data_IF_995970114936
#
_entry.id   IF_995970114936
#
_cell.length_a   1.000
_cell.length_b   1.000
_cell.length_c   1.000
_cell.angle_alpha   90.00
_cell.angle_beta   90.00
_cell.angle_gamma   90.00
#
_symmetry.space_group_name_H-M   'P 1'
#
loop_
_entity.id
_entity.type
_entity.pdbx_description
1 polymer ?
#
# COMPACT_ATOMS: atom_id res chain seq x y z
N UNK A 1 -10.61 11.33 -21.32
CA UNK A 1 -10.63 10.60 -20.33
C UNK A 1 -9.03 11.16 -19.55
N UNK A 2 -9.58 11.32 -18.53
CA UNK A 2 -8.46 11.76 -17.44
C UNK A 2 -7.71 10.50 -17.01
N UNK A 3 -6.29 9.60 -17.65
CA UNK A 3 -6.10 9.17 -17.14
C UNK A 3 -5.19 9.79 -15.34
N UNK A 4 -5.50 7.88 -14.34
CA UNK A 4 -5.40 8.50 -13.44
C UNK A 4 -4.24 7.10 -12.74
N UNK A 5 -3.15 7.71 -11.99
CA UNK A 5 -2.09 7.31 -11.62
C UNK A 5 -2.33 6.44 -10.45
N UNK A 6 -2.07 5.04 -10.33
CA UNK A 6 -2.18 4.51 -8.97
C UNK A 6 -1.28 4.08 -8.46
N UNK A 7 -1.03 3.56 -6.93
CA UNK A 7 0.02 3.04 -5.79
C UNK A 7 -0.27 1.40 -5.93
N UNK A 8 0.17 0.41 -6.63
CA UNK A 8 -0.37 -0.93 -6.62
C UNK A 8 0.95 -2.03 -6.02
N UNK A 9 0.51 -2.44 -4.68
CA UNK A 9 1.97 -3.64 -4.14
C UNK A 9 1.67 -5.10 -4.65
N UNK A 10 2.83 -5.46 -5.22
CA UNK A 10 3.31 -6.57 -5.60
C UNK A 10 2.87 -7.80 -4.69
N UNK A 11 2.00 -8.64 -4.86
CA UNK A 11 1.24 -9.66 -4.07
C UNK A 11 2.66 -10.23 -3.54
N UNK A 12 3.62 -10.48 -4.28
CA UNK A 12 4.68 -11.72 -4.04
C UNK A 12 5.81 -10.90 -3.57
N UNK A 13 6.54 -9.94 -3.67
CA UNK A 13 7.26 -8.99 -3.11
C UNK A 13 7.40 -7.92 -2.29
N UNK A 14 5.92 -7.53 -2.45
CA UNK A 14 5.53 -6.00 -1.60
C UNK A 14 6.03 -4.52 -1.94
N UNK A 15 6.50 -4.97 -3.40
CA UNK A 15 7.08 -3.87 -3.96
C UNK A 15 6.00 -2.80 -4.31
N UNK A 16 5.97 -1.53 -4.07
CA UNK A 16 5.26 -0.38 -4.75
C UNK A 16 5.58 0.13 -5.92
N UNK A 17 4.57 -0.25 -7.12
CA UNK A 17 4.31 0.25 -8.61
C UNK A 17 3.51 1.25 -8.90
N UNK A 18 3.83 2.23 -9.39
CA UNK A 18 2.82 3.28 -10.10
C UNK A 18 1.87 2.74 -11.30
N UNK A 19 1.04 2.78 -11.40
CA UNK A 19 0.89 2.16 -12.96
C UNK A 19 -0.59 2.87 -13.35
N UNK A 20 -0.53 3.43 -14.67
CA UNK A 20 -1.74 4.58 -15.35
C UNK A 20 -2.98 3.54 -15.49
N UNK A 21 -3.67 3.94 -15.06
CA UNK A 21 -5.04 3.51 -15.36
C UNK A 21 -6.28 4.59 -16.24
N UNK A 22 -7.35 4.08 -17.01
CA UNK A 22 -8.18 5.00 -18.16
C UNK A 22 -9.56 4.46 -17.28
N UNK A 23 -9.86 3.95 -15.92
CA UNK A 23 -11.32 3.22 -15.73
C UNK A 23 -11.16 1.93 -15.74
N UNK A 24 -10.82 1.12 -15.98
CA UNK A 24 -10.41 -0.36 -16.09
C UNK A 24 -10.39 -0.59 -14.87
N UNK A 25 -11.29 -1.60 -14.64
CA UNK A 25 -11.74 -2.48 -13.01
C UNK A 25 -10.28 -3.54 -12.42
N UNK A 26 -9.26 -3.73 -13.59
CA UNK A 26 -8.23 -4.96 -13.47
C UNK A 26 -7.25 -4.39 -14.19
N UNK A 27 -5.86 -4.03 -13.73
CA UNK A 27 -4.79 -4.02 -14.52
C UNK A 27 -3.86 -4.97 -14.10
N UNK A 28 -3.04 -5.10 -15.35
CA UNK A 28 -2.22 -6.28 -15.68
C UNK A 28 -0.65 -5.74 -15.18
N UNK A 29 -0.24 -6.18 -13.86
CA UNK A 29 0.87 -4.91 -13.54
C UNK A 29 2.12 -6.07 -13.17
N UNK A 30 3.30 -5.45 -13.91
CA UNK A 30 4.70 -6.45 -13.38
C UNK A 30 5.77 -5.47 -12.87
N UNK A 31 5.83 -5.60 -11.36
CA UNK A 31 6.82 -5.03 -10.71
C UNK A 31 8.14 -5.20 -11.17
N UNK A 32 8.82 -4.16 -10.50
CA UNK A 32 10.74 -4.26 -10.76
C UNK A 32 11.23 -5.59 -10.77
N UNK A 33 10.96 -6.71 -9.49
CA UNK A 33 11.09 -7.41 -9.65
C UNK A 33 10.51 -8.51 -10.45
N UNK A 34 10.29 -8.32 -11.58
CA UNK A 34 9.59 -9.27 -13.21
C UNK A 34 8.38 -10.22 -12.56
N UNK A 35 7.83 -9.32 -11.62
CA UNK A 35 6.62 -10.42 -11.16
C UNK A 35 5.25 -9.92 -12.02
N UNK A 36 4.60 -10.77 -12.25
CA UNK A 36 3.29 -9.96 -13.28
C UNK A 36 2.03 -10.47 -11.92
N UNK A 37 1.08 -9.45 -12.08
CA UNK A 37 -0.07 -9.85 -11.41
C UNK A 37 -0.95 -8.95 -11.61
N UNK A 38 -2.68 -9.43 -11.06
CA UNK A 38 -4.07 -8.57 -11.33
C UNK A 38 -3.78 -7.65 -10.25
N UNK A 39 -3.49 -6.38 -10.31
CA UNK A 39 -4.37 -5.29 -9.49
C UNK A 39 -5.47 -5.06 -9.72
N UNK A 40 -6.11 -4.95 -8.77
CA UNK A 40 -7.94 -5.00 -8.66
C UNK A 40 -8.08 -3.03 -8.39
N UNK A 41 -8.83 -2.43 -9.49
CA UNK A 41 -8.61 -1.07 -9.25
C UNK A 41 -10.08 -0.65 -8.30
N UNK A 42 -10.01 -0.67 -6.97
CA UNK A 42 -11.10 -0.10 -6.24
C UNK A 42 -10.86 1.49 -5.73
N UNK A 43 -12.42 1.75 -5.77
CA UNK A 43 -12.84 3.22 -5.41
C UNK A 43 -11.70 4.07 -4.92
N UNK A 44 -10.79 3.33 -3.57
CA UNK A 44 -10.12 3.64 -2.88
C UNK A 44 -8.61 3.53 -3.30
N UNK A 45 -8.26 3.32 -4.46
CA UNK A 45 -7.01 3.01 -4.96
C UNK A 45 -6.30 4.24 -5.03
N UNK A 46 -4.84 3.93 -4.60
CA UNK A 46 -4.40 5.36 -4.01
C UNK A 46 -3.93 6.09 -5.27
N UNK A 47 -4.61 7.29 -5.38
CA UNK A 47 -4.05 8.27 -6.01
C UNK A 47 -2.78 8.51 -6.21
N UNK A 48 -1.92 8.76 -6.89
CA UNK A 48 -0.68 8.98 -6.68
C UNK A 48 -0.25 10.23 -7.09
N UNK A 49 -1.28 11.05 -7.35
CA UNK A 49 -1.43 12.44 -7.31
C UNK A 49 -1.50 13.12 -5.98
N UNK A 50 -2.12 12.39 -5.02
CA UNK A 50 -2.41 12.81 -3.90
C UNK A 50 -1.04 12.52 -2.76
N UNK A 51 -0.15 12.96 -3.00
CA UNK A 51 0.95 13.45 -2.58
C UNK A 51 1.52 14.56 -1.74
N UNK A 52 0.57 14.65 -0.75
CA UNK A 52 0.82 15.51 0.30
C UNK A 52 2.39 15.70 0.79
N UNK A 53 3.19 16.61 0.68
CA UNK A 53 4.61 16.84 1.26
C UNK A 53 4.78 16.01 2.49
N UNK A 54 4.41 15.91 3.46
CA UNK A 54 4.36 15.12 4.69
C UNK A 54 4.09 13.45 3.94
N UNK A 55 3.22 13.36 3.48
CA UNK A 55 3.29 11.46 2.93
C UNK A 55 4.70 11.44 2.21
N UNK A 56 5.64 12.47 1.06
CA UNK A 56 6.70 12.29 0.66
C UNK A 56 7.74 12.15 2.00
N UNK A 57 7.86 13.03 2.98
CA UNK A 57 8.56 13.18 3.77
C UNK A 57 8.29 11.97 4.79
N UNK A 58 7.74 11.23 5.26
CA UNK A 58 6.81 9.71 5.52
C UNK A 58 8.06 8.85 4.82
N UNK A 59 7.75 8.90 3.83
CA UNK A 59 7.91 7.43 2.85
C UNK A 59 9.61 8.06 2.34
N UNK A 60 10.15 8.92 2.39
CA UNK A 60 11.24 9.23 2.51
C UNK A 60 12.09 8.56 3.81
N UNK A 61 11.56 8.71 5.23
CA UNK A 61 11.73 8.44 6.47
C UNK A 61 11.92 6.65 6.66
N UNK A 62 11.28 5.89 5.54
CA UNK A 62 10.99 4.38 5.65
C UNK A 62 11.83 3.45 5.36
N UNK A 63 12.40 2.87 6.36
CA UNK A 63 13.53 2.11 5.86
C UNK A 63 13.16 0.96 5.58
N UNK A 64 12.28 0.16 6.30
CA UNK A 64 11.78 -1.53 5.92
C UNK A 64 9.83 -1.37 6.17
N UNK A 65 10.06 -2.60 5.16
CA UNK A 65 8.22 -2.73 4.97
C UNK A 65 8.31 -3.92 4.90
N UNK A 66 7.20 -5.15 6.07
CA UNK A 66 7.27 -6.32 6.03
C UNK A 66 6.22 -6.52 5.91
N UNK A 67 5.73 -7.51 5.14
CA UNK A 67 4.06 -7.91 5.19
C UNK A 67 3.91 -9.28 5.68
N UNK A 68 3.06 -9.62 6.86
CA UNK A 68 2.69 -10.56 7.54
C UNK A 68 1.08 -11.32 7.31
N UNK A 69 1.17 -12.43 6.62
CA UNK A 69 -0.22 -12.34 6.81
C UNK A 69 -0.18 -13.51 8.50
N UNK A 70 -1.66 -12.91 8.70
CA UNK A 70 -2.07 -12.99 10.46
C UNK A 70 -3.08 -14.12 10.79
N UNK A 71 -3.55 -14.42 9.39
CA UNK A 71 -4.48 -15.10 9.34
C UNK A 71 -5.21 -15.55 7.58
N UNK A 72 -5.71 -16.65 7.49
CA UNK A 72 -6.98 -16.91 6.36
C UNK A 72 -6.96 -15.49 5.45
N UNK A 73 -7.80 -14.60 6.63
CA UNK A 73 -9.04 -13.53 6.12
C UNK A 73 -7.74 -12.43 6.50
N UNK A 74 -6.35 -12.29 7.32
CA UNK A 74 -5.82 -10.78 7.80
C UNK A 74 -4.61 -10.88 7.35
N UNK A 75 -4.23 -9.87 6.90
CA UNK A 75 -2.86 -9.14 6.12
C UNK A 75 -2.16 -8.27 7.45
N UNK A 76 -1.28 -7.85 7.94
CA UNK A 76 -0.39 -6.61 8.49
C UNK A 76 0.86 -6.46 7.76
N UNK A 77 0.72 -4.85 7.41
CA UNK A 77 1.87 -4.42 7.01
C UNK A 77 2.94 -3.26 8.36
N UNK A 78 3.36 -4.11 8.64
CA UNK A 78 4.94 -3.17 9.56
C UNK A 78 5.62 -2.28 8.69
N UNK A 79 5.48 -1.39 9.26
CA UNK A 79 6.60 -0.29 8.54
C UNK A 79 7.64 0.26 9.69
N UNK A 80 9.06 0.64 9.19
CA UNK A 80 10.31 0.89 10.25
C UNK A 80 10.40 2.09 9.70
N UNK A 81 10.78 2.90 10.74
CA UNK A 81 11.16 4.13 9.94
C UNK A 81 12.96 4.28 10.36
N UNK A 82 13.12 5.52 9.87
CA UNK A 82 15.00 5.38 10.11
C UNK A 82 15.36 5.99 11.76
N UNK A 83 14.68 6.40 12.21
CA UNK A 83 14.48 6.82 14.24
C UNK A 83 13.99 5.56 14.44
N UNK A 84 13.41 4.41 14.02
CA UNK A 84 13.54 3.45 15.02
C UNK A 84 11.93 3.54 15.17
N UNK A 85 11.50 4.11 15.26
CA UNK A 85 9.78 3.85 15.13
C UNK A 85 8.80 2.76 14.45
N UNK A 86 8.33 2.18 14.85
CA UNK A 86 8.06 1.33 13.86
C UNK A 86 6.32 1.32 14.42
N UNK A 87 5.47 1.15 13.40
CA UNK A 87 3.87 1.27 13.11
C UNK A 87 3.53 0.30 11.87
N UNK A 88 1.97 -0.37 12.36
CA UNK A 88 1.42 -1.49 12.09
C UNK A 88 0.05 -1.18 11.09
N UNK A 89 -0.03 -1.32 10.31
CA UNK A 89 -1.23 -1.13 9.83
C UNK A 89 -1.88 -2.73 9.52
N UNK A 90 -3.86 -2.91 9.82
CA UNK A 90 -4.24 -4.45 9.31
C UNK A 90 -5.18 -4.40 8.63
N UNK A 91 -5.53 -5.31 7.44
CA UNK A 91 -6.44 -5.76 6.22
C UNK A 91 -7.50 -6.92 6.93
N UNK A 92 -8.27 -7.00 7.04
CA UNK A 92 -9.11 -8.06 7.17
C UNK A 92 -10.07 -7.99 6.34
N UNK A 93 -10.75 -8.94 5.95
CA UNK A 93 -11.90 -9.58 5.09
C UNK A 93 -13.01 -9.77 6.04
N UNK A 94 -14.69 -9.67 5.91
CA UNK A 94 -15.30 -10.31 6.62
C UNK A 94 -15.42 -12.05 5.87
N UNK A 95 -15.34 -12.39 4.94
CA UNK A 95 -15.35 -13.44 4.13
C UNK A 95 -13.88 -14.02 3.49
N UNK A 96 -13.74 -15.06 3.76
CA UNK A 96 -12.40 -15.66 3.58
C UNK A 96 -11.99 -15.46 1.74
N UNK A 97 -13.51 -15.96 1.12
CA UNK A 97 -13.53 -16.09 -0.41
C UNK A 97 -13.78 -14.38 -0.92
N UNK A 98 -13.39 -13.39 0.07
CA UNK A 98 -13.17 -11.87 -0.46
C UNK A 98 -11.51 -11.56 -0.41
N UNK A 99 -10.88 -12.64 0.18
CA UNK A 99 -9.53 -12.54 0.29
C UNK A 99 -8.51 -12.44 -0.94
N UNK A 100 -8.23 -11.19 -1.35
CA UNK A 100 -7.44 -10.94 -2.54
C UNK A 100 -5.97 -10.34 -1.44
N UNK A 101 -5.04 -10.82 -2.02
CA UNK A 101 -3.69 -10.69 -1.28
C UNK A 101 -3.16 -8.96 -1.85
N UNK A 102 -3.24 -8.90 -2.74
CA UNK A 102 -2.91 -7.37 -3.14
C UNK A 102 -3.84 -6.57 -2.81
N UNK A 103 -5.23 -6.78 -2.39
CA UNK A 103 -5.90 -6.17 -1.49
C UNK A 103 -5.67 -5.58 -0.18
N UNK A 104 -5.90 -7.19 0.33
CA UNK A 104 -4.78 -7.22 1.74
C UNK A 104 -3.67 -6.51 2.42
N UNK A 105 -2.56 -6.60 0.94
CA UNK A 105 -1.28 -5.56 1.28
C UNK A 105 -1.87 -3.90 0.99
N UNK A 106 -2.39 -3.69 -0.08
CA UNK A 106 -2.59 -2.05 -0.52
C UNK A 106 -3.69 -1.60 0.84
N UNK A 107 -4.42 -2.53 1.31
CA UNK A 107 -5.27 -1.82 2.59
C UNK A 107 -3.94 -1.82 3.80
N UNK A 108 -3.20 -2.74 4.27
CA UNK A 108 -2.60 -2.97 5.49
C UNK A 108 -1.61 -1.63 5.45
N UNK A 109 -1.21 -1.63 4.00
CA UNK A 109 -0.04 -0.66 3.96
C UNK A 109 -0.52 0.89 4.36
N UNK A 110 -1.76 1.26 3.59
CA UNK A 110 -2.59 2.15 3.51
C UNK A 110 -3.56 2.85 5.11
N UNK A 111 -3.85 1.85 5.80
CA UNK A 111 -3.37 1.78 7.55
C UNK A 111 -2.41 1.98 8.40
N UNK A 112 -1.35 1.80 7.56
CA UNK A 112 -0.17 1.78 8.54
C UNK A 112 0.23 3.14 8.46
N UNK A 113 0.40 4.08 7.03
CA UNK A 113 0.84 5.37 6.40
C UNK A 113 -0.21 6.21 7.24
N UNK A 114 -1.45 6.14 7.24
CA UNK A 114 -2.15 6.64 8.25
C UNK A 114 -1.74 7.02 9.44
N UNK A 115 -1.64 5.96 10.32
CA UNK A 115 -1.38 6.13 11.86
C UNK A 115 -0.21 6.84 12.34
N UNK A 116 0.75 6.70 10.90
CA UNK A 116 1.97 7.01 10.96
C UNK A 116 2.37 8.43 10.60
N UNK A 117 1.24 9.19 9.71
CA UNK A 117 0.78 10.66 9.64
C UNK A 117 0.61 10.81 10.87
N UNK A 118 -0.04 10.72 11.27
CA UNK A 118 -0.25 11.21 12.73
C UNK A 118 0.77 11.22 13.99
N UNK A 119 1.38 10.09 14.08
CA UNK A 119 2.36 9.38 15.28
C UNK A 119 3.49 10.42 15.00
N UNK A 120 3.96 10.48 13.26
CA UNK A 120 5.39 11.37 13.25
C UNK A 120 4.92 12.84 12.84
N UNK A 121 3.80 13.21 12.64
CA UNK A 121 3.25 14.71 12.32
C UNK A 121 4.43 15.95 12.68
N UNK A 122 4.58 15.98 13.66
CA UNK A 122 5.70 16.55 14.35
C UNK A 122 7.26 17.10 13.64
N UNK A 123 7.20 15.70 12.98
CA UNK A 123 8.87 15.17 12.08
C UNK A 123 8.49 15.33 11.18
N UNK A 124 7.49 15.95 10.24
CA UNK A 124 6.85 16.00 8.76
C UNK A 124 6.36 17.48 8.33
N UNK A 125 7.17 18.29 8.95
CA UNK A 125 6.92 20.09 8.99
C UNK A 125 8.19 20.51 8.51
#
# INVERSE_FOLDING_TARGET
MVSMFIDSICPKCGEINQVEHKGEKILIVTCKNHHMYDHIVISYSRTHSIKDEKRIKLEEMLVEKKFHRMSDKSTICLLIFNNGYEIEGRSTVRDVADFRTVVGKDKAYEQALKKAMVALGAYLV
#
